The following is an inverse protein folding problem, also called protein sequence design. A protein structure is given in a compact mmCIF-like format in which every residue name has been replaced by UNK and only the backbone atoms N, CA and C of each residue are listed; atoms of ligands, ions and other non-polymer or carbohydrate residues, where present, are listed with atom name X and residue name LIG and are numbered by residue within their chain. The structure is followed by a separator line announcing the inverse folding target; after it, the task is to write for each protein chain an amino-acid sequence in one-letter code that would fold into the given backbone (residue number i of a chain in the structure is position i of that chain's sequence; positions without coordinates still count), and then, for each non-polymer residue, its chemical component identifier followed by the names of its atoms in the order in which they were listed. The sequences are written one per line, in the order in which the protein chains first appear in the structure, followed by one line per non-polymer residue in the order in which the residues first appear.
data_IF_492820028724
#
_entry.id   IF_492820028724
#
_cell.length_a   1.000
_cell.length_b   1.000
_cell.length_c   1.000
_cell.angle_alpha   90.00
_cell.angle_beta   90.00
_cell.angle_gamma   90.00
#
_symmetry.space_group_name_H-M   'P 1'
#
loop_
_entity.id
_entity.type
_entity.pdbx_description
1 polymer ?
#
# COMPACT_ATOMS: atom_id res chain seq x y z
N UNK A 1 -20.19 -16.71 -10.39
CA UNK A 1 -21.71 -16.47 -10.04
C UNK A 1 -22.34 -18.19 -11.49
N UNK A 2 -22.92 -18.97 -10.72
CA UNK A 2 -22.46 -20.09 -11.86
C UNK A 2 -24.33 -20.12 -11.90
N UNK A 3 -25.35 -19.83 -12.92
CA UNK A 3 -26.54 -20.33 -12.81
C UNK A 3 -27.19 -21.71 -13.34
N UNK A 4 -27.81 -21.79 -12.83
CA UNK A 4 -28.39 -23.54 -12.93
C UNK A 4 -29.79 -23.55 -12.99
N UNK A 5 -30.44 -23.74 -14.54
CA UNK A 5 -31.91 -24.24 -14.93
C UNK A 5 -32.13 -25.67 -14.06
N UNK A 6 -32.57 -25.10 -12.63
CA UNK A 6 -33.22 -25.85 -11.83
C UNK A 6 -34.81 -26.33 -12.35
N UNK A 7 -35.65 -25.91 -13.14
CA UNK A 7 -36.86 -26.24 -14.03
C UNK A 7 -36.96 -25.27 -15.78
N UNK A 8 -37.95 -25.77 -16.30
CA UNK A 8 -37.74 -24.81 -17.93
C UNK A 8 -38.04 -23.34 -17.55
N UNK A 9 -38.74 -22.68 -16.50
CA UNK A 9 -39.30 -21.67 -16.20
C UNK A 9 -38.76 -20.75 -15.34
N UNK A 10 -37.63 -21.37 -14.53
CA UNK A 10 -36.58 -20.91 -13.62
C UNK A 10 -35.37 -20.88 -13.36
N UNK A 11 -34.41 -19.76 -13.54
CA UNK A 11 -32.92 -19.71 -13.02
C UNK A 11 -32.61 -18.82 -11.85
N UNK A 12 -31.83 -19.77 -11.02
CA UNK A 12 -31.42 -19.75 -10.08
C UNK A 12 -29.54 -19.40 -10.30
N UNK A 13 -29.24 -18.60 -9.59
CA UNK A 13 -27.31 -18.18 -9.06
C UNK A 13 -27.17 -18.61 -8.02
N UNK A 14 -25.70 -19.41 -8.35
CA UNK A 14 -25.53 -19.68 -7.00
C UNK A 14 -24.45 -19.15 -5.81
N UNK A 15 -24.66 -17.84 -6.10
CA UNK A 15 -24.09 -16.57 -5.10
C UNK A 15 -24.77 -16.82 -3.98
N UNK A 16 -23.91 -16.45 -2.85
CA UNK A 16 -24.63 -15.84 -1.08
C UNK A 16 -26.13 -15.08 -1.08
N UNK A 17 -26.23 -14.30 -2.12
CA UNK A 17 -27.18 -13.38 -2.35
C UNK A 17 -28.39 -13.77 -3.40
N UNK A 18 -28.24 -15.27 -3.70
CA UNK A 18 -28.83 -15.67 -4.64
C UNK A 18 -30.40 -14.97 -5.40
N UNK A 19 -30.14 -14.78 -6.83
CA UNK A 19 -31.39 -13.54 -7.40
C UNK A 19 -32.14 -14.90 -8.06
N UNK A 20 -33.33 -14.74 -7.88
CA UNK A 20 -34.01 -15.94 -8.94
C UNK A 20 -35.06 -15.40 -10.12
N UNK A 21 -35.18 -15.55 -11.16
CA UNK A 21 -35.63 -14.76 -12.32
C UNK A 21 -36.64 -16.11 -12.60
N UNK A 22 -38.49 -15.72 -13.14
CA UNK A 22 -39.12 -16.30 -13.65
C UNK A 22 -40.39 -15.76 -14.86
N UNK A 23 -40.35 -16.73 -15.27
CA UNK A 23 -41.21 -16.08 -16.43
C UNK A 23 -40.70 -15.90 -17.35
N UNK A 24 -41.32 -14.94 -18.31
CA UNK A 24 -40.14 -14.02 -19.23
C UNK A 24 -39.52 -13.03 -19.22
N UNK A 25 -39.32 -13.34 -17.65
CA UNK A 25 -37.72 -12.31 -17.57
C UNK A 25 -36.77 -13.48 -17.61
N UNK A 26 -37.07 -15.16 -17.14
CA UNK A 26 -35.86 -16.01 -17.29
C UNK A 26 -35.56 -16.72 -18.82
N UNK A 27 -36.58 -16.29 -19.74
CA UNK A 27 -36.65 -16.50 -21.31
C UNK A 27 -35.96 -15.80 -21.41
N UNK A 28 -35.95 -14.18 -21.35
CA UNK A 28 -34.87 -13.08 -21.82
C UNK A 28 -33.84 -13.10 -21.28
N UNK A 29 -33.19 -13.50 -20.13
CA UNK A 29 -32.28 -13.92 -19.40
C UNK A 29 -31.41 -15.21 -19.97
N UNK A 30 -32.01 -16.27 -20.59
CA UNK A 30 -32.02 -17.15 -21.35
C UNK A 30 -31.29 -16.76 -22.10
N UNK A 31 -32.24 -16.15 -23.40
CA UNK A 31 -31.97 -15.42 -24.85
C UNK A 31 -30.32 -14.82 -24.80
N UNK A 32 -30.45 -13.98 -23.74
CA UNK A 32 -28.95 -12.97 -23.90
C UNK A 32 -28.01 -13.94 -23.29
N UNK A 33 -28.17 -14.85 -22.62
CA UNK A 33 -27.02 -16.08 -22.36
C UNK A 33 -26.43 -17.06 -23.57
N UNK A 34 -27.81 -17.31 -24.23
CA UNK A 34 -27.59 -18.19 -25.23
C UNK A 34 -26.78 -17.06 -26.63
N UNK A 35 -26.83 -16.00 -26.72
CA UNK A 35 -25.79 -15.50 -27.63
C UNK A 35 -24.56 -15.89 -27.16
N UNK A 36 -23.83 -15.92 -26.02
CA UNK A 36 -22.53 -15.88 -26.00
C UNK A 36 -22.00 -14.85 -25.30
N UNK A 37 -22.57 -13.50 -25.31
CA UNK A 37 -21.85 -12.03 -25.20
C UNK A 37 -22.11 -11.80 -24.27
N UNK A 38 -22.83 -12.54 -22.92
CA UNK A 38 -22.80 -12.57 -21.26
C UNK A 38 -20.94 -12.38 -20.75
N UNK A 39 -20.12 -12.64 -21.57
CA UNK A 39 -18.67 -12.21 -21.04
C UNK A 39 -18.28 -10.77 -21.08
N UNK A 40 -19.07 -10.15 -22.14
CA UNK A 40 -18.81 -8.80 -22.19
C UNK A 40 -19.40 -7.86 -21.63
N UNK A 41 -20.64 -8.54 -20.54
CA UNK A 41 -21.48 -7.28 -20.01
C UNK A 41 -20.84 -7.78 -18.73
N UNK A 42 -20.16 -8.59 -18.40
CA UNK A 42 -19.63 -8.36 -17.11
C UNK A 42 -18.46 -7.21 -16.91
N UNK A 43 -19.24 -6.22 -15.97
CA UNK A 43 -18.00 -5.13 -15.26
C UNK A 43 -16.63 -5.59 -15.13
N UNK A 44 -15.72 -5.33 -16.30
CA UNK A 44 -13.86 -5.72 -15.79
C UNK A 44 -14.12 -5.77 -14.54
N UNK A 45 -13.85 -6.28 -13.37
CA UNK A 45 -13.63 -5.71 -11.95
C UNK A 45 -12.53 -4.39 -11.99
N UNK A 46 -12.92 -3.43 -11.64
CA UNK A 46 -11.69 -2.22 -11.52
C UNK A 46 -10.98 -2.82 -10.66
N UNK A 47 -9.47 -3.25 -11.39
CA UNK A 47 -8.53 -3.59 -10.27
C UNK A 47 -8.15 -2.46 -9.75
N UNK A 48 -8.14 -2.85 -7.98
CA UNK A 48 -7.73 -2.13 -6.71
C UNK A 48 -5.94 -1.83 -7.09
N UNK A 49 -5.65 -0.03 -7.29
CA UNK A 49 -4.91 0.06 -7.47
C UNK A 49 -3.78 -0.50 -6.42
N UNK A 50 -4.46 0.47 -5.45
CA UNK A 50 -4.01 0.70 -3.40
C UNK A 50 -5.17 0.23 -2.87
N UNK A 51 -4.55 0.66 -1.53
CA UNK A 51 -5.73 0.43 -0.52
C UNK A 51 -6.61 1.78 -0.24
N UNK A 52 -6.50 2.74 -0.93
CA UNK A 52 -8.00 3.64 -0.92
C UNK A 52 -9.01 3.35 -1.77
N UNK A 53 -8.84 2.66 -2.73
CA UNK A 53 -9.64 2.13 -3.60
C UNK A 53 -10.55 0.90 -2.99
N UNK A 54 -10.51 0.77 -2.24
CA UNK A 54 -10.90 -0.53 -1.08
C UNK A 54 -11.48 0.16 0.33
N UNK A 55 -11.21 1.27 0.12
CA UNK A 55 -11.73 2.10 1.84
C UNK A 55 -13.39 2.14 1.67
N UNK A 56 -13.96 1.95 0.41
CA UNK A 56 -15.76 2.38 0.06
C UNK A 56 -16.20 1.11 -0.06
N UNK A 57 -15.33 -0.41 -0.21
CA UNK A 57 -16.10 -1.69 -0.60
C UNK A 57 -15.69 -2.74 0.67
N UNK A 58 -14.89 -2.03 1.76
CA UNK A 58 -14.70 -3.00 2.41
C UNK A 58 -13.98 -2.47 3.99
N UNK A 59 -14.03 -2.80 4.88
CA UNK A 59 -14.26 -2.12 6.24
C UNK A 59 -13.01 -3.49 6.94
N UNK A 60 -12.95 -4.50 6.44
CA UNK A 60 -11.62 -4.94 7.57
C UNK A 60 -10.52 -4.86 7.02
N UNK A 61 -9.08 -4.34 8.27
CA UNK A 61 -7.87 -4.30 7.47
C UNK A 61 -7.45 -5.63 7.59
N UNK A 62 -6.66 -6.26 6.42
CA UNK A 62 -5.60 -7.66 6.56
C UNK A 62 -4.94 -7.21 4.71
N UNK A 63 -4.71 -8.35 4.16
CA UNK A 63 -3.65 -8.77 2.98
C UNK A 63 -4.55 -8.55 2.05
N UNK A 64 -4.41 -7.71 0.99
CA UNK A 64 -4.96 -7.64 -0.21
C UNK A 64 -3.61 -7.69 -1.68
N UNK A 65 -4.44 -8.15 -2.44
CA UNK A 65 -3.72 -8.07 -3.88
C UNK A 65 -4.00 -6.58 -4.27
N UNK A 66 -2.85 -5.93 -4.68
CA UNK A 66 -2.68 -4.63 -5.44
C UNK A 66 -1.96 -4.46 -6.83
N UNK A 67 -2.59 -3.88 -7.20
CA UNK A 67 -2.12 -3.85 -8.96
C UNK A 67 -1.53 -2.07 -9.08
N UNK A 68 -0.88 -1.48 -8.80
CA UNK A 68 -0.82 0.18 -8.72
C UNK A 68 0.25 0.66 -10.40
N UNK A 69 0.19 -0.17 -11.25
CA UNK A 69 1.01 -0.47 -12.50
C UNK A 69 -0.21 -1.07 -13.46
N UNK A 70 -1.31 -1.56 -12.94
CA UNK A 70 -1.74 -2.42 -13.96
C UNK A 70 -1.39 -3.98 -14.57
N UNK A 71 0.01 -4.21 -13.92
CA UNK A 71 0.50 -5.73 -14.29
C UNK A 71 0.07 -6.80 -13.56
N UNK A 72 0.56 -7.36 -12.98
CA UNK A 72 0.14 -9.08 -12.24
C UNK A 72 0.07 -8.59 -10.79
N UNK A 73 0.14 -7.48 -9.96
CA UNK A 73 -0.09 -7.19 -8.81
C UNK A 73 0.76 -7.93 -7.86
N UNK A 74 0.49 -7.17 -6.18
CA UNK A 74 0.95 -7.89 -5.75
C UNK A 74 0.31 -8.05 -4.36
N UNK A 75 1.09 -8.28 -3.57
CA UNK A 75 0.33 -8.55 -1.97
C UNK A 75 0.96 -7.75 -1.19
N UNK A 76 -0.51 -6.64 -0.64
CA UNK A 76 0.40 -5.59 0.45
C UNK A 76 -0.61 -5.75 1.77
N UNK A 77 -0.45 -5.41 2.91
CA UNK A 77 -1.18 -5.49 3.90
C UNK A 77 -2.18 -3.83 3.75
N UNK A 78 -3.56 -3.98 3.84
CA UNK A 78 -3.96 -2.69 4.01
C UNK A 78 -4.46 -2.48 5.32
N UNK A 79 -4.50 -0.88 5.60
CA UNK A 79 -5.32 -0.78 6.93
C UNK A 79 -6.47 0.08 6.61
N UNK A 80 -7.51 0.01 6.98
CA UNK A 80 -8.92 0.55 6.21
C UNK A 80 -9.39 1.19 7.80
N UNK A 81 -9.09 0.96 8.71
CA UNK A 81 -9.10 1.43 10.03
C UNK A 81 -8.40 2.93 10.46
N UNK A 82 -7.42 2.92 10.76
CA UNK A 82 -6.59 4.13 10.61
C UNK A 82 -6.86 5.33 9.61
N UNK A 83 -6.74 6.56 10.86
CA UNK A 83 -6.65 7.89 10.10
C UNK A 83 -8.09 7.86 8.88
N UNK A 84 -9.38 7.39 8.83
CA UNK A 84 -9.88 7.39 8.06
C UNK A 84 -9.35 6.17 6.69
N UNK A 85 -8.76 4.88 6.81
CA UNK A 85 -8.45 4.21 6.15
C UNK A 85 -7.80 4.30 5.34
N UNK A 86 -7.42 3.08 3.87
CA UNK A 86 -6.79 2.85 2.40
C UNK A 86 -5.58 3.22 2.74
N UNK A 87 -4.55 3.07 3.92
CA UNK A 87 -3.34 3.09 4.19
C UNK A 87 -2.56 1.46 3.64
N UNK A 88 -1.95 1.80 3.09
CA UNK A 88 -1.39 0.38 2.01
C UNK A 88 0.33 0.55 3.08
N UNK A 89 0.07 -0.47 4.49
CA UNK A 89 0.77 -0.54 5.18
C UNK A 89 1.69 -1.89 5.34
N UNK A 90 2.60 -1.59 6.42
CA UNK A 90 2.64 -3.05 7.10
C UNK A 90 2.77 -2.84 8.64
N UNK A 91 1.84 -2.84 9.40
CA UNK A 91 1.88 -3.06 10.34
C UNK A 91 0.94 -1.99 11.99
N UNK A 92 -0.49 -2.22 12.28
CA UNK A 92 -0.90 -2.17 13.38
C UNK A 92 -1.67 -1.01 14.17
N UNK A 93 -2.14 0.09 13.65
CA UNK A 93 -3.24 1.31 13.52
C UNK A 93 -3.23 1.65 14.87
N UNK A 94 -2.27 2.19 16.12
CA UNK A 94 -2.39 2.35 17.60
C UNK A 94 -1.52 3.90 17.77
N UNK A 95 -1.54 4.97 16.89
CA UNK A 95 -0.84 6.06 16.83
C UNK A 95 -1.75 6.83 16.19
N UNK A 96 -2.21 8.32 16.89
CA UNK A 96 -3.17 9.16 16.29
C UNK A 96 -2.10 10.02 15.27
N UNK A 97 -2.29 10.31 13.89
CA UNK A 97 -0.97 10.36 13.15
C UNK A 97 -1.87 11.66 13.20
N UNK A 98 -3.03 12.28 13.56
CA UNK A 98 -3.61 14.02 13.31
C UNK A 98 -2.98 15.06 14.18
N UNK A 99 -1.92 15.40 13.89
CA UNK A 99 -0.50 16.09 14.46
C UNK A 99 -0.36 17.35 13.79
N UNK A 100 0.28 18.49 14.89
CA UNK A 100 0.21 19.70 14.36
C UNK A 100 1.87 19.48 13.56
N UNK A 101 2.19 20.76 12.63
CA UNK A 101 3.39 20.74 12.32
C UNK A 101 4.60 20.38 12.80
N UNK A 102 4.72 21.43 14.34
CA UNK A 102 5.97 20.43 15.19
C UNK A 102 5.90 19.26 15.73
N UNK A 103 4.64 18.30 15.76
CA UNK A 103 5.17 16.68 15.63
C UNK A 103 5.49 16.17 14.54
N UNK A 104 5.29 16.61 12.82
CA UNK A 104 5.51 16.33 12.07
C UNK A 104 7.03 16.25 11.88
N UNK A 105 7.65 17.51 12.26
CA UNK A 105 9.15 17.73 12.13
C UNK A 105 9.74 17.00 13.29
N UNK A 106 9.36 16.79 14.92
CA UNK A 106 10.31 16.47 15.62
C UNK A 106 10.00 14.55 15.63
N UNK A 107 8.88 14.19 14.97
CA UNK A 107 8.52 12.80 15.49
C UNK A 107 7.45 12.43 16.72
N UNK A 108 6.84 11.87 16.12
CA UNK A 108 5.71 11.27 17.71
C UNK A 108 5.34 9.48 17.72
N UNK A 109 4.41 8.66 18.62
CA UNK A 109 4.22 7.54 18.66
C UNK A 109 5.19 6.54 19.30
N UNK A 110 5.04 5.08 19.15
CA UNK A 110 6.15 4.03 19.74
C UNK A 110 6.70 3.28 19.28
N UNK A 111 8.00 3.21 19.38
CA UNK A 111 8.72 2.54 18.39
C UNK A 111 8.48 1.02 18.50
N UNK A 112 7.73 0.58 19.35
CA UNK A 112 7.24 -0.92 19.39
C UNK A 112 5.75 -0.73 18.57
N UNK A 113 5.23 -0.44 18.54
CA UNK A 113 4.41 -0.14 17.59
C UNK A 113 4.20 0.71 16.70
N UNK A 114 3.35 1.78 16.53
CA UNK A 114 3.51 2.71 15.27
C UNK A 114 3.94 4.08 15.67
N UNK A 115 4.54 4.68 14.81
CA UNK A 115 5.55 6.19 15.05
C UNK A 115 5.84 7.12 13.62
N UNK A 116 6.09 8.39 13.66
CA UNK A 116 7.06 9.05 12.57
C UNK A 116 7.99 9.62 13.54
N UNK A 117 9.11 9.47 12.57
CA UNK A 117 10.44 10.11 12.94
C UNK A 117 11.27 11.32 12.97
N UNK A 118 9.38 12.20 12.33
CA UNK A 118 10.44 13.50 12.09
C UNK A 118 10.68 13.82 10.70
N UNK A 119 10.69 14.73 9.97
CA UNK A 119 10.80 15.24 8.37
C UNK A 119 12.39 14.80 8.34
N UNK A 120 12.79 13.52 8.44
CA UNK A 120 14.60 13.57 8.08
C UNK A 120 14.89 13.53 6.26
N UNK A 121 13.51 13.40 5.92
CA UNK A 121 13.68 13.48 3.89
C UNK A 121 13.25 14.82 3.55
N UNK A 122 13.24 15.67 4.31
CA UNK A 122 13.46 17.10 3.51
C UNK A 122 14.62 17.20 2.92
N UNK A 123 15.79 16.53 3.04
CA UNK A 123 17.19 16.81 3.20
C UNK A 123 17.61 15.74 1.53
N UNK A 124 16.29 14.58 1.67
CA UNK A 124 16.50 14.41 0.35
C UNK A 124 15.41 13.99 -0.96
N UNK A 125 14.75 15.79 -0.84
CA UNK A 125 13.48 16.12 -1.64
C UNK A 125 14.37 16.68 -2.88
N UNK A 126 13.68 15.98 -4.03
CA UNK A 126 13.93 16.41 -5.36
C UNK A 126 16.02 16.02 -5.66
N UNK A 127 15.82 14.82 -5.47
CA UNK A 127 17.80 14.32 -5.03
C UNK A 127 17.42 13.23 -6.31
N UNK A 128 18.78 12.79 -7.23
CA UNK A 128 18.62 11.25 -7.61
C UNK A 128 18.34 10.30 -7.15
N UNK A 129 18.08 9.45 -6.87
CA UNK A 129 18.17 7.93 -6.32
C UNK A 129 19.31 7.91 -6.67
N UNK A 130 20.67 7.07 -5.93
CA UNK A 130 22.01 6.44 -6.22
C UNK A 130 22.00 5.37 -5.70
N UNK A 131 22.82 4.54 -6.29
CA UNK A 131 22.78 3.52 -5.81
C UNK A 131 24.95 3.07 -5.71
N UNK A 132 25.19 2.04 -5.59
CA UNK A 132 26.74 1.23 -5.63
C UNK A 132 27.20 2.03 -6.92
N UNK A 133 26.89 1.31 -7.79
CA UNK A 133 27.27 0.92 -9.27
C UNK A 133 26.96 2.57 -10.31
N UNK A 134 25.61 3.50 -9.22
CA UNK A 134 25.44 4.61 -10.30
C UNK A 134 24.81 5.35 -9.29
N UNK A 135 26.18 5.99 -8.82
CA UNK A 135 26.18 7.64 -8.11
C UNK A 135 25.99 9.27 -8.84
N UNK A 136 25.87 9.73 -8.27
CA UNK A 136 25.43 11.24 -9.10
C UNK A 136 26.09 12.08 -7.60
N UNK A 137 26.35 11.41 -6.70
CA UNK A 137 26.94 12.05 -5.37
C UNK A 137 28.03 12.07 -5.39
N UNK A 138 28.75 12.39 -4.60
CA UNK A 138 30.31 12.13 -3.87
C UNK A 138 30.49 10.59 -3.12
N UNK A 139 30.09 9.33 -4.06
CA UNK A 139 30.38 8.31 -3.53
C UNK A 139 29.61 7.85 -2.39
N UNK A 140 28.59 8.58 -2.07
CA UNK A 140 27.87 8.69 -0.85
C UNK A 140 27.36 7.21 -0.78
N UNK A 141 26.84 6.50 -1.85
CA UNK A 141 26.07 5.08 -2.26
C UNK A 141 26.84 3.53 -1.59
N UNK A 142 28.39 4.03 -1.77
CA UNK A 142 29.38 3.37 -1.85
C UNK A 142 29.96 3.50 -0.12
N UNK A 143 29.76 4.84 0.02
CA UNK A 143 30.44 5.17 1.86
C UNK A 143 29.62 4.87 2.77
N UNK A 144 28.06 5.03 2.30
CA UNK A 144 27.51 4.52 4.04
C UNK A 144 26.54 3.23 3.07
N UNK A 145 27.11 2.85 2.39
CA UNK A 145 26.42 1.66 2.06
C UNK A 145 25.13 1.08 1.69
N UNK A 146 24.02 1.56 0.95
CA UNK A 146 22.88 2.12 1.23
C UNK A 146 22.79 2.86 -0.18
N UNK A 147 21.26 2.22 -0.62
CA UNK A 147 20.56 2.95 -2.16
C UNK A 147 19.86 4.05 -1.33
N UNK A 148 20.02 5.19 -1.49
CA UNK A 148 18.88 6.61 -1.49
C UNK A 148 19.02 7.34 -1.98
N UNK A 149 18.11 8.48 -1.80
CA UNK A 149 18.09 10.12 -2.28
C UNK A 149 19.30 10.63 -1.56
N UNK A 150 20.45 10.21 -2.41
CA UNK A 150 21.27 11.43 -1.29
C UNK A 150 21.46 12.46 -1.38
N UNK A 151 21.68 13.68 -1.13
CA UNK A 151 22.16 14.97 -0.82
C UNK A 151 23.86 14.92 -0.94
N UNK A 152 23.99 15.90 0.24
CA UNK A 152 25.16 15.64 0.68
C UNK A 152 24.95 14.43 1.56
N UNK A 153 24.89 13.40 1.22
CA UNK A 153 25.28 11.80 1.36
C UNK A 153 23.69 12.43 2.45
N UNK A 154 23.56 11.74 3.65
CA UNK A 154 22.37 11.68 3.94
C UNK A 154 21.88 12.55 5.75
N UNK A 155 20.72 12.88 5.98
CA UNK A 155 19.98 12.64 7.10
C UNK A 155 19.13 11.22 7.27
N UNK A 156 19.09 10.91 6.33
CA UNK A 156 18.07 9.66 6.68
C UNK A 156 19.18 8.35 5.63
N UNK A 157 18.74 7.21 5.95
CA UNK A 157 19.42 6.32 5.31
C UNK A 157 18.56 4.66 5.43
N UNK A 158 17.52 4.55 5.63
CA UNK A 158 16.49 3.56 5.81
C UNK A 158 17.16 2.16 5.09
N UNK A 159 17.82 2.39 3.97
CA UNK A 159 18.17 1.16 3.59
C UNK A 159 19.61 0.62 3.56
N UNK A 160 20.08 1.56 4.57
CA UNK A 160 21.64 1.48 5.13
C UNK A 160 22.14 -0.08 5.30
N UNK A 161 22.57 -0.25 5.90
CA UNK A 161 23.50 -1.62 6.88
C UNK A 161 22.34 -2.35 7.62
N UNK A 162 22.28 -3.18 8.43
CA UNK A 162 21.24 -3.69 9.49
C UNK A 162 22.43 -3.70 10.58
N UNK A 163 22.54 -2.66 11.51
CA UNK A 163 23.54 -2.56 12.24
C UNK A 163 23.03 -3.03 13.31
N UNK A 164 21.67 -3.52 13.78
CA UNK A 164 21.25 -3.11 15.18
C UNK A 164 20.89 -1.77 15.99
N UNK A 165 21.33 -2.19 16.78
CA UNK A 165 21.27 -0.75 17.36
C UNK A 165 22.64 -0.11 17.50
N UNK A 166 23.68 -0.30 16.62
CA UNK A 166 25.08 0.00 17.46
C UNK A 166 25.09 1.49 16.33
N UNK A 167 26.34 2.46 16.66
CA UNK A 167 26.31 4.12 16.36
C UNK A 167 27.35 3.54 15.32
N UNK A 168 26.57 4.25 14.04
CA UNK A 168 27.37 3.97 12.48
C UNK A 168 26.58 4.85 11.74
N UNK A 169 27.41 5.80 11.15
CA UNK A 169 26.71 6.24 9.87
C UNK A 169 26.07 5.28 8.57
N UNK A 170 26.92 3.99 7.99
CA UNK A 170 26.88 3.05 7.29
C UNK A 170 25.13 2.71 7.75
N UNK A 171 25.30 2.56 8.60
CA UNK A 171 23.37 1.91 9.32
C UNK A 171 22.15 2.25 8.65
N UNK A 172 21.37 1.73 9.16
CA UNK A 172 19.50 2.08 8.90
C UNK A 172 19.39 3.38 9.66
N UNK A 173 19.49 4.70 9.03
CA UNK A 173 19.75 5.61 10.26
C UNK A 173 18.36 6.79 9.75
N UNK A 174 18.11 7.58 11.07
CA UNK A 174 17.59 9.04 11.17
C UNK A 174 17.67 9.75 11.92
N UNK A 175 18.31 10.66 11.62
CA UNK A 175 19.02 11.58 11.59
C UNK A 175 18.19 12.68 13.00
N UNK A 176 17.22 13.20 12.94
CA UNK A 176 16.09 13.89 13.55
C UNK A 176 16.15 13.03 14.79
N UNK A 177 16.16 11.65 15.00
CA UNK A 177 15.42 11.42 15.93
C UNK A 177 16.73 10.65 16.80
N UNK A 178 17.49 9.76 16.10
CA UNK A 178 18.61 8.87 17.11
C UNK A 178 19.94 9.29 16.14
N UNK A 179 19.70 10.39 15.72
CA UNK A 179 21.31 11.06 15.29
C UNK A 179 21.87 9.83 14.48
N UNK A 180 23.41 9.23 15.12
CA UNK A 180 24.00 7.70 14.57
C UNK A 180 23.36 6.10 14.75
N UNK A 181 22.58 6.64 15.43
CA UNK A 181 22.25 4.66 16.45
C UNK A 181 21.30 4.24 14.61
N UNK A 182 21.69 2.96 14.55
CA UNK A 182 21.38 2.09 13.67
C UNK A 182 19.82 1.80 14.11
N UNK A 183 18.94 1.73 13.20
CA UNK A 183 17.37 1.45 13.74
C UNK A 183 17.54 -0.56 14.06
N UNK A 184 16.39 -1.00 14.71
CA UNK A 184 16.37 -1.83 14.48
C UNK A 184 15.60 -2.56 13.28
N UNK A 185 14.58 -1.69 12.94
CA UNK A 185 13.08 -2.11 12.07
C UNK A 185 12.97 -0.80 11.42
N UNK A 186 12.96 -0.59 9.77
CA UNK A 186 12.48 0.26 9.23
C UNK A 186 11.24 -0.16 8.48
N UNK A 187 10.20 1.02 8.35
CA UNK A 187 9.66 0.92 6.85
C UNK A 187 8.37 2.17 6.71
N UNK A 188 8.07 1.67 4.96
CA UNK A 188 7.87 3.33 4.22
C UNK A 188 6.91 2.76 4.04
N UNK A 189 5.60 4.08 4.12
CA UNK A 189 3.87 3.81 4.06
C UNK A 189 3.70 4.68 2.91
N UNK A 190 3.02 4.48 2.26
CA UNK A 190 2.50 5.37 0.80
C UNK A 190 1.15 5.28 0.85
N UNK A 191 0.54 6.65 0.44
CA UNK A 191 -1.24 6.94 0.41
C UNK A 191 -1.71 7.62 -0.62
N UNK A 192 -2.00 7.56 -1.75
CA UNK A 192 -2.35 8.70 -2.35
C UNK A 192 -3.41 9.90 -1.96
N UNK A 193 -3.11 11.00 -1.76
CA UNK A 193 -3.72 12.43 -1.58
C UNK A 193 -4.76 12.76 -2.33
N UNK A 194 -5.81 12.98 -2.08
CA UNK A 194 -6.91 12.96 -3.17
C UNK A 194 -7.11 14.63 -2.72
N UNK A 195 -6.70 15.49 -3.62
CA UNK A 195 -7.39 16.81 -3.76
C UNK A 195 -9.00 16.77 -4.00
#
# INVERSE_FOLDING_TARGET
MTIRNADRNLLTTTSDSGVCFYGKTAERVLSILATGRYRSLLPSEKKIQDCSDLHRKHDGSGVYKIYPAGGAGFKAYCDMKTDGGGWTHRQDGRVDFYKGWEDYVNGFGNLKTEFWLGDSLKHHNNRPFSTKDKDSTADCADQYKGAWWYGTCHHANLNGLYLGNKKDNKGMRWAHWKASQSMKTTTMMIRRVRK
#
